data_IF_726108355320
#
_entry.id   IF_726108355320
#
_cell.length_a   1.000
_cell.length_b   1.000
_cell.length_c   1.000
_cell.angle_alpha   90.00
_cell.angle_beta   90.00
_cell.angle_gamma   90.00
#
_symmetry.space_group_name_H-M   'P 1'
#
loop_
_entity.id
_entity.type
_entity.pdbx_description
1 polymer ?
#
# COMPACT_ATOMS: atom_id res chain seq x y z
N UNK A 1 -24.11 13.39 43.34
CA UNK A 1 -23.52 12.58 42.71
C UNK A 1 -22.23 13.03 42.17
N UNK A 2 -21.17 12.55 42.94
CA UNK A 2 -19.75 12.70 43.17
C UNK A 2 -19.26 11.66 42.67
N UNK A 3 -18.75 11.93 41.14
CA UNK A 3 -18.01 11.11 39.82
C UNK A 3 -17.00 10.53 40.69
N UNK A 4 -16.52 9.12 41.05
CA UNK A 4 -15.24 9.14 41.52
C UNK A 4 -14.33 9.46 40.50
N UNK A 5 -13.54 10.16 41.12
CA UNK A 5 -12.10 10.14 40.70
C UNK A 5 -11.19 8.40 40.50
N UNK A 6 -10.92 8.63 39.48
CA UNK A 6 -10.12 7.40 39.44
C UNK A 6 -8.02 7.61 39.84
N UNK A 7 -7.83 6.70 40.34
CA UNK A 7 -6.66 7.31 41.35
C UNK A 7 -5.44 7.11 40.21
N UNK A 8 -4.70 8.46 40.24
CA UNK A 8 -3.42 8.27 39.28
C UNK A 8 -2.44 7.45 39.65
N UNK A 9 -2.51 6.25 39.04
CA UNK A 9 -1.60 5.25 38.96
C UNK A 9 -0.33 5.73 38.48
N UNK A 10 0.92 5.99 39.22
CA UNK A 10 1.90 6.33 38.91
C UNK A 10 2.66 5.00 37.88
N UNK A 11 2.67 5.13 36.50
CA UNK A 11 2.66 3.62 35.32
C UNK A 11 4.53 4.11 36.10
N UNK A 12 4.92 2.53 36.20
CA UNK A 12 6.54 2.82 36.00
C UNK A 12 6.82 3.19 34.74
N UNK A 13 8.27 3.33 34.68
CA UNK A 13 9.12 3.61 33.20
C UNK A 13 8.46 2.11 32.74
N UNK A 14 8.72 1.02 33.31
CA UNK A 14 8.88 -0.18 32.22
C UNK A 14 7.81 -0.63 31.71
N UNK A 15 6.53 -0.21 32.82
CA UNK A 15 4.79 -0.04 31.71
C UNK A 15 4.60 0.69 30.84
N UNK A 16 4.95 1.85 30.97
CA UNK A 16 5.02 2.85 29.90
C UNK A 16 5.83 2.22 28.93
N UNK A 17 6.88 1.81 28.50
CA UNK A 17 8.17 0.94 27.63
C UNK A 17 7.48 0.14 27.08
N UNK A 18 6.64 -1.02 27.83
CA UNK A 18 5.71 -2.28 27.41
C UNK A 18 4.63 -1.41 26.83
N UNK A 19 3.87 -0.47 26.85
CA UNK A 19 2.48 -0.07 26.60
C UNK A 19 3.04 0.82 25.44
N UNK A 20 3.66 1.43 25.17
CA UNK A 20 4.43 1.80 24.05
C UNK A 20 4.99 1.13 22.83
N UNK A 21 5.97 -0.03 23.06
CA UNK A 21 6.26 -1.08 22.28
C UNK A 21 4.80 -2.24 21.95
N UNK A 22 3.99 -2.18 22.39
CA UNK A 22 2.82 -2.89 22.29
C UNK A 22 1.94 -2.05 21.27
N UNK A 23 1.97 -0.70 21.34
CA UNK A 23 1.62 0.34 20.78
C UNK A 23 2.00 -0.06 18.89
N UNK A 24 3.62 -0.02 19.18
CA UNK A 24 3.93 0.21 17.60
C UNK A 24 3.82 -1.27 17.23
N UNK A 25 4.04 -2.72 17.86
CA UNK A 25 3.19 -3.51 17.39
C UNK A 25 1.75 -3.56 16.68
N UNK A 26 0.88 -2.90 17.18
CA UNK A 26 -0.30 -3.12 16.74
C UNK A 26 -0.60 -1.90 15.57
N UNK A 27 0.36 -1.61 15.18
CA UNK A 27 0.57 -0.78 13.74
C UNK A 27 1.32 -1.74 12.92
N UNK A 28 2.16 -2.48 13.31
CA UNK A 28 2.94 -3.52 12.67
C UNK A 28 2.13 -4.32 11.23
N UNK A 29 1.17 -4.80 11.56
CA UNK A 29 0.10 -5.69 10.55
C UNK A 29 -0.16 -4.82 9.60
N UNK A 30 -0.77 -3.56 9.33
CA UNK A 30 -1.11 -3.03 8.40
C UNK A 30 0.65 -2.38 7.29
N UNK A 31 1.17 -1.65 8.36
CA UNK A 31 2.49 -1.60 7.75
C UNK A 31 3.07 -2.59 7.11
N UNK A 32 3.11 -4.12 7.53
CA UNK A 32 3.52 -5.65 6.51
C UNK A 32 2.70 -5.58 5.13
N UNK A 33 1.31 -5.36 5.73
CA UNK A 33 0.13 -5.13 4.41
C UNK A 33 0.92 -4.35 3.45
N UNK A 34 0.99 -2.74 3.92
CA UNK A 34 1.42 -2.48 2.79
C UNK A 34 3.52 -2.97 1.97
N UNK A 35 4.02 -3.03 3.04
CA UNK A 35 5.04 -3.31 2.39
C UNK A 35 4.88 -4.77 1.29
N UNK A 36 4.29 -5.72 1.82
CA UNK A 36 4.42 -6.99 0.60
C UNK A 36 3.60 -5.74 -0.97
N UNK A 37 3.17 -5.29 -0.57
CA UNK A 37 2.56 -4.44 -2.25
C UNK A 37 3.55 -3.84 -2.83
N UNK A 38 5.34 -3.54 -2.44
CA UNK A 38 6.15 -3.61 -3.09
C UNK A 38 6.84 -4.82 -3.03
N UNK A 39 6.66 -5.51 -2.38
CA UNK A 39 7.66 -7.25 -2.75
C UNK A 39 6.70 -7.80 -4.36
N UNK A 40 6.17 -7.49 -4.89
CA UNK A 40 5.16 -7.89 -6.11
C UNK A 40 6.11 -8.26 -7.13
N UNK A 41 5.70 -9.15 -7.94
CA UNK A 41 6.17 -10.06 -8.88
C UNK A 41 6.60 -9.17 -10.12
N UNK A 42 5.70 -7.81 -10.36
CA UNK A 42 5.85 -6.97 -11.66
C UNK A 42 7.48 -6.09 -11.15
N UNK A 43 8.03 -5.45 -9.87
CA UNK A 43 8.64 -4.69 -9.38
C UNK A 43 9.84 -5.79 -9.97
N UNK A 44 9.81 -7.41 -9.00
CA UNK A 44 10.66 -8.48 -9.87
C UNK A 44 11.61 -8.61 -11.20
N UNK A 45 10.53 -8.71 -12.15
CA UNK A 45 10.51 -8.40 -13.41
C UNK A 45 11.50 -7.55 -14.45
N UNK A 46 10.81 -6.04 -13.85
CA UNK A 46 11.36 -5.06 -14.26
C UNK A 46 12.55 -5.27 -13.57
N UNK A 47 13.15 -5.40 -12.46
CA UNK A 47 14.52 -5.20 -11.98
C UNK A 47 15.07 -6.28 -12.42
N UNK A 48 14.70 -7.09 -12.82
CA UNK A 48 15.40 -8.08 -13.33
C UNK A 48 15.78 -8.27 -14.89
N UNK A 49 14.58 -7.35 -16.10
CA UNK A 49 15.25 -7.10 -16.91
C UNK A 49 16.20 -5.37 -17.23
N UNK A 50 16.22 -5.05 -15.87
CA UNK A 50 16.96 -3.78 -16.06
C UNK A 50 18.60 -4.04 -15.10
N UNK A 51 18.60 -5.38 -14.43
CA UNK A 51 19.99 -5.42 -13.77
C UNK A 51 20.50 -6.57 -15.54
N UNK A 52 19.90 -7.57 -15.85
CA UNK A 52 20.14 -8.03 -17.07
C UNK A 52 21.07 -7.24 -18.57
N UNK A 53 20.00 -6.36 -18.77
CA UNK A 53 20.74 -5.38 -19.91
C UNK A 53 21.48 -4.12 -19.72
N UNK A 54 21.30 -3.93 -18.07
CA UNK A 54 22.56 -1.76 -18.12
C UNK A 54 23.37 -2.83 -16.84
N UNK A 55 23.31 -4.08 -16.12
CA UNK A 55 23.69 -4.29 -14.80
C UNK A 55 23.49 -3.30 -13.36
N UNK A 56 24.23 -2.52 -13.42
CA UNK A 56 23.90 -1.78 -12.07
C UNK A 56 23.96 -0.22 -12.57
N UNK A 57 23.71 0.15 -13.97
CA UNK A 57 23.28 1.48 -14.25
C UNK A 57 21.96 2.10 -14.01
N UNK A 58 20.98 1.38 -13.79
CA UNK A 58 19.81 2.07 -13.40
C UNK A 58 19.57 1.80 -11.75
N UNK A 59 20.42 1.47 -11.09
CA UNK A 59 20.31 1.70 -9.80
C UNK A 59 19.79 2.71 -9.41
N UNK A 60 20.56 3.76 -9.64
CA UNK A 60 19.69 5.02 -9.22
C UNK A 60 18.16 5.86 -9.48
N UNK A 61 17.62 5.10 -10.61
CA UNK A 61 16.17 4.73 -10.97
C UNK A 61 15.40 3.92 -10.27
N UNK A 62 15.94 2.77 -9.56
CA UNK A 62 15.39 2.24 -8.23
C UNK A 62 15.48 2.71 -6.60
N UNK A 63 16.39 3.28 -6.71
CA UNK A 63 16.84 3.93 -5.35
C UNK A 63 15.65 5.30 -5.38
N UNK A 64 15.46 6.24 -6.23
CA UNK A 64 14.57 7.57 -6.90
C UNK A 64 13.34 6.67 -6.56
N UNK A 65 13.35 5.71 -7.00
CA UNK A 65 11.20 4.99 -7.28
C UNK A 65 11.18 4.88 -5.73
N UNK A 66 11.93 3.79 -4.61
CA UNK A 66 11.73 3.39 -3.52
C UNK A 66 11.41 4.56 -2.90
N UNK A 67 12.19 5.77 -2.79
CA UNK A 67 12.50 6.52 -2.23
C UNK A 67 11.02 7.33 -2.41
N UNK A 68 10.42 7.69 -3.65
CA UNK A 68 9.07 8.63 -3.63
C UNK A 68 8.33 7.26 -3.35
N UNK A 69 8.40 6.28 -3.83
CA UNK A 69 6.94 5.71 -2.90
C UNK A 69 6.59 5.49 -1.73
N UNK A 70 7.65 5.92 -1.18
CA UNK A 70 7.82 5.50 0.63
C UNK A 70 7.11 6.87 1.18
N UNK A 71 7.86 8.03 0.64
CA UNK A 71 7.31 9.32 0.95
C UNK A 71 6.13 9.25 0.61
N UNK A 72 5.61 9.18 -0.51
CA UNK A 72 3.93 9.17 -1.11
C UNK A 72 3.32 8.61 -0.03
N UNK A 73 3.65 7.08 -0.18
CA UNK A 73 3.10 6.24 1.30
C UNK A 73 2.42 6.43 2.74
N UNK A 74 3.86 7.18 3.36
CA UNK A 74 4.08 7.86 4.32
C UNK A 74 3.21 9.04 3.86
N UNK A 75 2.88 9.99 3.64
CA UNK A 75 1.82 11.04 2.95
C UNK A 75 0.38 10.39 3.08
N UNK A 76 0.39 9.49 2.11
CA UNK A 76 -1.24 8.56 2.09
C UNK A 76 -1.88 7.89 3.61
N UNK A 77 -0.65 7.45 4.12
CA UNK A 77 -0.92 7.11 5.79
C UNK A 77 -1.51 8.13 6.81
N UNK A 78 -0.72 9.07 6.35
CA UNK A 78 -0.55 10.42 7.51
C UNK A 78 -1.93 11.13 6.87
N UNK A 79 -2.63 11.26 5.87
CA UNK A 79 -3.49 11.81 5.10
C UNK A 79 -4.45 11.08 5.95
N UNK A 80 -4.73 9.43 5.88
CA UNK A 80 -5.35 8.76 6.06
C UNK A 80 -6.15 8.46 7.95
N UNK A 81 -5.12 8.49 8.72
CA UNK A 81 -4.95 8.84 10.16
C UNK A 81 -5.27 10.23 10.53
N UNK A 82 -5.13 11.50 9.93
CA UNK A 82 -5.32 12.73 10.33
C UNK A 82 -6.76 12.69 9.84
N UNK A 83 -7.50 12.97 8.71
CA UNK A 83 -8.49 12.92 8.22
C UNK A 83 -9.82 11.99 8.57
N UNK A 84 -9.39 10.63 8.82
CA UNK A 84 -10.53 9.32 8.68
C UNK A 84 -10.93 9.22 8.10
N UNK A 85 -10.48 9.45 6.44
CA UNK A 85 -10.79 9.31 5.13
C UNK A 85 -9.05 8.66 4.59
N UNK A 86 -10.27 7.72 3.24
CA UNK A 86 -9.13 7.08 2.38
C UNK A 86 -8.74 8.49 1.57
N UNK A 87 -7.42 8.25 0.47
CA UNK A 87 -6.88 8.84 -0.41
C UNK A 87 -8.11 9.21 -1.92
N UNK A 88 -8.81 8.16 -1.93
CA UNK A 88 -9.83 8.28 -3.23
C UNK A 88 -11.21 9.05 -2.55
N UNK A 89 -11.33 8.82 -1.37
CA UNK A 89 -12.91 10.02 -0.75
C UNK A 89 -12.04 11.33 -1.06
N UNK A 90 -10.67 11.48 -0.24
CA UNK A 90 -10.22 13.18 0.01
C UNK A 90 -9.80 13.58 -1.77
N UNK A 91 -9.49 12.66 -2.52
CA UNK A 91 -8.95 13.26 -3.80
C UNK A 91 -10.78 13.56 -4.86
N UNK A 92 -11.62 12.66 -4.58
CA UNK A 92 -13.11 13.25 -4.77
C UNK A 92 -13.55 14.56 -4.35
N UNK A 93 -13.43 14.85 -2.92
CA UNK A 93 -13.71 15.61 -2.31
C UNK A 93 -12.97 17.02 -2.85
N UNK A 94 -11.85 17.00 -3.23
CA UNK A 94 -11.04 18.09 -3.29
C UNK A 94 -11.41 18.40 -4.70
N UNK A 95 -11.50 17.40 -5.39
CA UNK A 95 -11.90 17.60 -6.74
C UNK A 95 -13.20 18.49 -7.02
N UNK A 96 -14.00 17.93 -6.31
CA UNK A 96 -15.53 18.62 -6.40
C UNK A 96 -15.28 19.65 -5.49
N UNK A 97 -14.36 20.55 -4.76
CA UNK A 97 -14.31 21.59 -4.04
C UNK A 97 -15.07 21.53 -2.82
N UNK A 98 -15.36 20.12 -2.05
CA UNK A 98 -15.98 20.31 -0.83
C UNK A 98 -15.08 20.61 -0.22
N UNK A 99 -15.55 21.24 1.42
CA UNK A 99 -14.87 21.08 2.11
C UNK A 99 -14.37 20.23 3.47
N UNK A 100 -13.32 20.07 3.83
CA UNK A 100 -12.97 19.30 4.93
C UNK A 100 -14.21 18.97 5.60
N UNK A 101 -14.15 17.92 5.99
CA UNK A 101 -15.10 17.27 7.21
C UNK A 101 -16.71 17.26 6.79
N UNK A 102 -16.99 17.79 5.84
CA UNK A 102 -18.81 17.71 5.24
C UNK A 102 -18.67 16.07 5.06
N UNK A 103 -19.80 15.58 5.78
CA UNK A 103 -20.76 14.23 5.75
C UNK A 103 -21.23 14.17 4.69
N UNK A 104 -21.91 14.30 4.05
CA UNK A 104 -22.76 13.98 2.76
C UNK A 104 -22.23 14.83 1.69
N UNK A 105 -22.25 14.33 0.45
CA UNK A 105 -21.42 15.05 -0.67
C UNK A 105 -23.00 15.26 -0.84
N UNK A 106 -23.08 17.19 -1.17
CA UNK A 106 -24.21 17.61 -1.53
C UNK A 106 -24.74 17.43 -3.12
N UNK A 107 -26.25 17.61 -3.56
CA UNK A 107 -26.83 17.17 -4.48
C UNK A 107 -25.75 18.03 -5.14
N UNK A 108 -26.10 17.53 -6.57
CA UNK A 108 -24.51 18.35 -7.48
C UNK A 108 -25.73 19.02 -8.67
N UNK A 109 -26.04 20.05 -7.81
CA UNK A 109 -26.70 20.51 -8.35
C UNK A 109 -25.83 22.28 -9.58
N UNK A 110 -24.89 22.60 -8.76
CA UNK A 110 -24.18 23.28 -9.88
C UNK A 110 -23.58 23.36 -11.12
N UNK A 111 -23.90 23.79 -12.01
CA UNK A 111 -22.88 24.01 -13.23
C UNK A 111 -21.23 23.77 -13.20
N UNK A 112 -20.48 24.36 -12.19
CA UNK A 112 -19.39 23.80 -12.07
C UNK A 112 -18.97 22.85 -11.11
N UNK A 113 -19.75 21.99 -10.58
CA UNK A 113 -19.85 20.97 -9.75
C UNK A 113 -19.93 19.27 -10.68
N UNK A 114 -20.67 19.86 -11.47
CA UNK A 114 -20.93 18.90 -13.02
C UNK A 114 -19.84 18.71 -14.25
N UNK A 115 -19.32 20.12 -13.83
CA UNK A 115 -18.18 19.97 -15.13
C UNK A 115 -17.13 19.65 -14.34
N UNK A 116 -17.03 19.82 -12.99
CA UNK A 116 -15.46 19.30 -12.62
C UNK A 116 -15.64 17.73 -12.42
N UNK A 117 -17.18 17.36 -11.92
CA UNK A 117 -17.08 15.98 -11.90
C UNK A 117 -16.99 15.38 -12.93
N UNK A 118 -17.40 15.70 -14.68
CA UNK A 118 -16.97 15.38 -15.44
C UNK A 118 -15.49 15.48 -16.55
N UNK A 119 -15.15 16.68 -16.16
CA UNK A 119 -14.27 17.31 -16.52
C UNK A 119 -12.79 16.49 -15.98
N UNK A 120 -12.75 16.19 -14.66
CA UNK A 120 -11.52 16.29 -14.12
C UNK A 120 -12.04 15.19 -13.40
N UNK A 121 -13.11 14.50 -12.68
CA UNK A 121 -12.83 13.67 -11.57
C UNK A 121 -13.10 11.86 -12.94
N UNK A 122 -14.12 12.49 -13.43
CA UNK A 122 -14.34 11.08 -14.23
C UNK A 122 -12.60 10.56 -14.85
N UNK A 123 -12.11 11.63 -15.83
CA UNK A 123 -11.22 11.65 -16.25
C UNK A 123 -10.15 11.21 -15.47
N UNK A 124 -10.08 11.49 -14.00
CA UNK A 124 -8.95 11.05 -13.11
C UNK A 124 -9.24 9.63 -12.63
N UNK A 125 -10.50 9.19 -12.69
CA UNK A 125 -10.77 7.86 -12.44
C UNK A 125 -10.70 6.80 -13.23
N UNK A 126 -10.60 7.02 -14.53
CA UNK A 126 -10.19 6.27 -16.16
C UNK A 126 -9.06 6.06 -15.99
N UNK A 127 -8.39 7.10 -15.88
CA UNK A 127 -6.50 6.96 -16.01
C UNK A 127 -5.72 6.37 -14.09
N UNK A 128 -6.92 6.47 -12.91
CA UNK A 128 -6.06 5.42 -12.41
C UNK A 128 -6.44 3.95 -12.53
N UNK A 129 -8.18 3.92 -12.59
CA UNK A 129 -8.48 2.47 -13.35
C UNK A 129 -7.57 1.51 -14.43
N UNK A 130 -6.91 2.13 -15.43
CA UNK A 130 -6.22 1.60 -16.30
C UNK A 130 -4.53 1.81 -15.89
N UNK A 131 -4.06 2.92 -14.82
CA UNK A 131 -2.83 2.44 -13.78
C UNK A 131 -2.99 0.93 -13.13
N UNK A 132 -4.32 0.92 -12.82
CA UNK A 132 -4.00 -0.55 -11.63
C UNK A 132 -4.24 -1.53 -12.75
N UNK A 133 -5.15 -1.60 -13.45
CA UNK A 133 -5.22 -3.15 -14.49
C UNK A 133 -4.00 -2.67 -15.33
N UNK A 134 -3.05 -2.19 -15.78
CA UNK A 134 -1.50 -2.26 -16.04
C UNK A 134 -0.53 -3.19 -15.01
N UNK A 135 -0.77 -2.54 -13.64
CA UNK A 135 -0.15 -2.98 -12.85
C UNK A 135 -0.60 -4.76 -12.84
N UNK A 136 -1.68 -4.48 -12.43
CA UNK A 136 -2.24 -6.44 -12.30
C UNK A 136 -1.84 -7.18 -13.10
N UNK A 137 -1.45 -6.73 -14.80
CA UNK A 137 -1.08 -7.07 -15.81
C UNK A 137 0.07 -7.91 -15.85
N UNK A 138 1.18 -6.54 -14.97
CA UNK A 138 2.46 -6.77 -14.62
C UNK A 138 2.54 -7.77 -13.73
N UNK A 139 2.02 -7.88 -13.01
CA UNK A 139 2.08 -8.99 -11.37
C UNK A 139 1.83 -10.33 -12.04
N UNK A 140 0.74 -10.73 -12.95
CA UNK A 140 0.54 -11.98 -13.18
C UNK A 140 1.15 -12.23 -14.39
N UNK A 141 1.79 -11.93 -15.25
CA UNK A 141 3.01 -11.93 -15.94
C UNK A 141 3.94 -12.24 -15.42
N UNK A 142 4.36 -11.18 -14.06
CA UNK A 142 5.68 -11.50 -13.30
C UNK A 142 5.83 -13.17 -12.62
N UNK A 143 4.28 -13.38 -11.97
CA UNK A 143 4.11 -14.60 -11.76
C UNK A 143 4.15 -15.64 -12.45
N UNK A 144 3.22 -15.77 -13.99
CA UNK A 144 3.94 -16.51 -14.88
C UNK A 144 5.22 -16.89 -14.99
N UNK A 145 6.10 -15.93 -15.22
CA UNK A 145 7.64 -15.90 -15.30
C UNK A 145 8.24 -16.77 -14.26
N UNK A 146 7.76 -16.22 -12.78
CA UNK A 146 8.44 -16.88 -12.32
C UNK A 146 8.33 -18.31 -12.07
N UNK A 147 7.00 -19.01 -11.87
CA UNK A 147 6.16 -20.78 -11.81
C UNK A 147 6.80 -21.05 -13.27
N UNK A 148 7.14 -20.70 -14.79
CA UNK A 148 7.77 -20.96 -15.44
C UNK A 148 9.63 -21.27 -15.38
N UNK A 149 10.29 -20.35 -14.41
CA UNK A 149 11.45 -20.84 -13.94
C UNK A 149 11.41 -21.92 -12.76
N UNK A 150 10.61 -22.13 -12.00
CA UNK A 150 10.54 -23.27 -11.45
C UNK A 150 10.36 -24.25 -11.62
N UNK A 151 8.73 -24.41 -12.56
CA UNK A 151 8.49 -25.40 -13.55
C UNK A 151 9.01 -25.24 -15.11
N UNK A 152 9.91 -25.94 -15.60
CA UNK A 152 10.00 -24.80 -17.10
C UNK A 152 8.53 -25.95 -18.16
N UNK A 153 8.37 -26.92 -17.35
CA UNK A 153 7.33 -27.81 -18.09
C UNK A 153 5.87 -27.04 -18.37
N UNK A 154 5.64 -25.94 -17.41
CA UNK A 154 4.70 -24.93 -17.45
C UNK A 154 5.01 -23.98 -18.20
N UNK A 155 4.44 -23.21 -19.50
CA UNK A 155 4.26 -22.62 -20.37
C UNK A 155 3.54 -21.43 -19.78
N UNK A 156 3.91 -19.86 -20.52
CA UNK A 156 3.55 -18.72 -19.37
C UNK A 156 1.91 -18.65 -19.53
N UNK A 157 1.22 -19.01 -20.71
CA UNK A 157 -0.46 -19.27 -20.47
C UNK A 157 -0.60 -19.52 -19.47
N UNK A 158 -0.14 -21.01 -19.11
CA UNK A 158 -0.85 -22.06 -18.41
C UNK A 158 -0.57 -20.99 -16.56
N UNK A 159 0.83 -20.41 -16.63
CA UNK A 159 1.13 -19.74 -15.71
C UNK A 159 0.44 -18.87 -15.27
N UNK A 160 -0.11 -17.88 -15.94
CA UNK A 160 -0.79 -16.52 -16.24
C UNK A 160 -2.36 -17.56 -15.41
N UNK A 161 -2.73 -18.77 -16.27
CA UNK A 161 -4.32 -19.22 -15.89
C UNK A 161 -4.12 -19.56 -14.47
N UNK A 162 -3.14 -20.23 -13.68
CA UNK A 162 -2.54 -20.69 -12.24
C UNK A 162 -2.77 -19.50 -11.61
N UNK A 163 -2.15 -18.16 -11.36
CA UNK A 163 -2.33 -17.58 -10.58
C UNK A 163 -3.45 -16.55 -10.49
N UNK A 164 -4.21 -16.46 -11.90
CA UNK A 164 -5.23 -15.64 -11.79
C UNK A 164 -6.74 -17.15 -10.71
N UNK A 165 -6.36 -18.27 -11.42
CA UNK A 165 -7.05 -19.12 -10.52
C UNK A 165 -6.95 -19.08 -8.46
N UNK A 166 -5.37 -18.97 -8.29
CA UNK A 166 -5.26 -18.75 -7.22
C UNK A 166 -5.56 -17.23 -6.57
N UNK A 167 -5.28 -16.82 -7.49
CA UNK A 167 -6.36 -15.59 -6.59
C UNK A 167 -7.81 -15.15 -6.30
N UNK A 168 -8.61 -15.88 -7.80
CA UNK A 168 -9.92 -16.32 -7.07
C UNK A 168 -10.39 -17.24 -5.92
N UNK A 169 -9.63 -18.02 -5.53
CA UNK A 169 -9.16 -19.40 -4.59
C UNK A 169 -9.04 -18.51 -2.93
N UNK A 170 -7.98 -17.48 -3.08
CA UNK A 170 -8.02 -16.72 -2.61
C UNK A 170 -8.94 -15.01 -1.52
N UNK A 171 -9.93 -15.01 -2.72
CA UNK A 171 -10.52 -14.08 -2.54
C UNK A 171 -11.27 -14.88 -1.91
N UNK A 172 -12.05 -16.44 -2.51
CA UNK A 172 -13.07 -16.94 -1.61
C UNK A 172 -12.38 -17.65 -0.49
N UNK A 173 -11.36 -18.39 0.01
CA UNK A 173 -11.00 -18.38 1.50
C UNK A 173 -11.01 -17.57 2.20
N UNK A 174 -10.77 -16.14 2.28
CA UNK A 174 -10.16 -15.24 2.97
C UNK A 174 -11.65 -14.31 3.03
N UNK A 175 -12.62 -15.00 4.05
CA UNK A 175 -13.35 -13.98 4.17
C UNK A 175 -13.16 -13.13 5.43
N UNK A 176 -13.74 -11.78 5.52
CA UNK A 176 -13.58 -10.81 6.44
C UNK A 176 -13.67 -11.61 7.84
N UNK A 177 -14.65 -12.20 8.57
CA UNK A 177 -14.74 -13.10 9.19
C UNK A 177 -13.52 -13.91 10.00
N UNK A 178 -12.61 -13.91 9.49
CA UNK A 178 -11.87 -15.08 9.90
C UNK A 178 -10.49 -14.66 10.67
N UNK A 179 -10.49 -13.08 11.00
CA UNK A 179 -9.46 -12.88 12.11
C UNK A 179 -8.55 -11.66 10.74
N UNK A 180 -8.36 -10.98 11.00
CA UNK A 180 -7.51 -9.89 10.18
C UNK A 180 -6.17 -10.24 11.16
N UNK A 181 -6.20 -10.33 11.93
CA UNK A 181 -4.70 -10.52 12.58
C UNK A 181 -3.88 -11.78 12.07
N UNK A 182 -4.65 -13.09 12.01
CA UNK A 182 -3.78 -14.10 11.31
C UNK A 182 -3.75 -13.90 10.19
N UNK A 183 -4.16 -12.96 8.84
CA UNK A 183 -3.97 -12.55 7.93
C UNK A 183 -2.73 -11.75 8.30
N UNK A 184 -2.65 -10.94 8.46
CA UNK A 184 -1.28 -9.98 8.69
C UNK A 184 -0.02 -10.91 9.57
N UNK A 185 -0.21 -11.70 10.19
CA UNK A 185 0.50 -12.66 10.74
C UNK A 185 1.03 -13.48 9.40
N UNK A 186 0.33 -14.05 8.55
CA UNK A 186 0.86 -15.01 7.50
C UNK A 186 1.23 -13.91 6.20
N UNK A 187 0.87 -12.74 6.21
CA UNK A 187 1.42 -12.10 5.33
C UNK A 187 3.01 -11.50 6.25
N UNK A 188 3.05 -11.42 7.27
CA UNK A 188 4.26 -10.86 7.82
C UNK A 188 5.25 -11.96 7.81
N UNK A 189 5.48 -13.86 8.35
CA UNK A 189 5.74 -14.49 7.60
C UNK A 189 6.41 -14.40 6.43
N UNK A 190 5.26 -14.06 5.41
CA UNK A 190 5.95 -14.25 3.82
C UNK A 190 7.03 -13.56 3.47
N UNK A 191 6.73 -12.36 3.85
CA UNK A 191 7.50 -10.84 3.39
C UNK A 191 9.15 -10.96 4.12
N UNK A 192 9.17 -12.13 5.14
CA UNK A 192 10.00 -12.10 6.10
C UNK A 192 10.88 -13.55 5.31
N UNK A 193 10.11 -14.60 4.53
CA UNK A 193 10.58 -15.51 3.60
C UNK A 193 11.70 -15.08 2.66
N UNK A 194 11.02 -14.01 1.79
CA UNK A 194 11.07 -13.42 1.12
C UNK A 194 13.00 -12.70 1.02
N UNK A 195 12.89 -11.87 2.35
CA UNK A 195 13.55 -11.15 2.76
C UNK A 195 15.50 -11.70 3.12
N UNK A 196 14.82 -13.05 3.69
CA UNK A 196 16.27 -14.38 3.73
C UNK A 196 16.29 -14.76 2.52
N UNK A 197 15.26 -14.77 1.77
CA UNK A 197 15.44 -15.71 0.14
C UNK A 197 16.34 -14.19 -0.37
N UNK A 198 16.32 -13.05 -0.56
CA UNK A 198 17.41 -12.07 -0.70
C UNK A 198 18.46 -12.03 0.01
N UNK A 199 18.71 -11.91 1.14
CA UNK A 199 19.88 -12.04 1.59
C UNK A 199 20.68 -13.17 1.15
N UNK A 200 20.60 -14.72 0.98
CA UNK A 200 20.65 -15.61 0.67
C UNK A 200 21.32 -15.39 -0.59
N UNK A 201 20.57 -14.84 -1.46
CA UNK A 201 20.73 -14.14 -2.91
C UNK A 201 22.04 -13.29 -3.45
N UNK A 202 21.76 -12.47 -2.25
CA UNK A 202 23.14 -11.40 -2.34
C UNK A 202 24.50 -11.65 -2.01
N UNK A 203 24.38 -12.51 -1.27
CA UNK A 203 25.42 -13.51 -0.62
C UNK A 203 26.11 -14.48 -1.76
N UNK A 204 24.90 -15.13 -2.32
CA UNK A 204 25.70 -16.00 -3.58
C UNK A 204 26.15 -15.02 -4.92
N UNK A 205 25.28 -13.99 -5.28
CA UNK A 205 25.83 -13.30 -5.91
C UNK A 205 27.19 -12.51 -6.00
N UNK A 206 27.86 -12.48 -4.60
CA UNK A 206 28.76 -11.77 -4.50
C UNK A 206 29.04 -10.31 -5.27
N UNK A 207 27.71 -9.25 -5.35
CA UNK A 207 28.57 -8.06 -6.31
C UNK A 207 29.88 -7.62 -5.98
N UNK A 208 30.54 -6.50 -6.84
CA UNK A 208 31.13 -5.97 -6.78
C UNK A 208 30.70 -4.13 -6.38
N UNK A 209 30.58 -3.78 -5.08
CA UNK A 209 30.56 -3.38 -4.21
C UNK A 209 30.55 -1.55 -4.73
N UNK A 210 32.10 -1.94 -5.08
CA UNK A 210 32.35 -0.74 -5.82
C UNK A 210 31.35 0.17 -6.88
N UNK A 211 31.02 -0.90 -7.82
CA UNK A 211 30.08 -0.76 -9.05
C UNK A 211 28.47 -0.51 -8.79
N UNK A 212 28.47 -1.11 -7.62
CA UNK A 212 26.89 -1.04 -7.01
C UNK A 212 26.88 0.13 -6.44
N UNK A 213 28.01 0.92 -5.98
CA UNK A 213 27.94 1.74 -5.78
C UNK A 213 27.83 3.24 -6.35
N UNK A 214 28.14 3.00 -7.30
CA UNK A 214 28.87 3.81 -8.42
C UNK A 214 27.23 3.89 -9.54
N UNK A 215 26.62 2.87 -9.41
CA UNK A 215 25.49 2.66 -10.17
C UNK A 215 24.28 3.36 -9.41
N UNK A 216 24.60 3.84 -7.91
CA UNK A 216 23.28 4.61 -7.34
C UNK A 216 23.56 6.41 -7.78
N UNK A 217 24.47 6.54 -8.72
CA UNK A 217 24.60 8.00 -9.18
C UNK A 217 24.14 8.38 -10.54
N UNK A 218 23.25 9.28 -10.87
CA UNK A 218 23.10 9.41 -12.40
C UNK A 218 23.44 9.21 -13.44
N UNK A 219 23.91 8.37 -14.49
CA UNK A 219 24.29 8.11 -15.57
C UNK A 219 23.55 8.29 -16.79
N UNK A 220 24.30 9.12 -17.61
CA UNK A 220 23.71 8.65 -18.90
C UNK A 220 23.12 7.76 -19.73
N UNK A 221 23.24 6.84 -19.35
CA UNK A 221 22.13 5.74 -19.51
C UNK A 221 20.37 5.89 -19.05
N UNK A 222 20.38 6.62 -17.82
CA UNK A 222 18.97 6.71 -17.33
C UNK A 222 17.85 7.79 -18.64
N UNK A 223 18.81 8.36 -19.49
CA UNK A 223 18.44 9.52 -20.62
C UNK A 223 18.15 8.56 -22.19
N UNK A 224 19.02 7.57 -22.64
CA UNK A 224 19.19 6.77 -23.04
C UNK A 224 17.57 6.00 -24.02
N UNK A 225 17.31 6.11 -25.47
CA UNK A 225 15.49 5.52 -25.20
C UNK A 225 15.09 3.89 -24.38
N UNK A 226 16.49 3.42 -24.48
CA UNK A 226 15.82 1.99 -23.97
C UNK A 226 16.05 1.83 -22.06
N UNK A 227 17.10 2.63 -21.56
CA UNK A 227 17.07 3.17 -20.19
C UNK A 227 16.01 3.89 -19.52
N UNK A 228 15.67 4.73 -20.65
CA UNK A 228 14.29 6.21 -19.93
C UNK A 228 12.44 4.79 -19.89
N UNK A 229 12.88 3.84 -21.40
CA UNK A 229 11.79 2.96 -21.29
C UNK A 229 11.64 1.94 -19.83
N UNK A 230 12.67 1.39 -19.83
CA UNK A 230 13.15 0.47 -18.40
C UNK A 230 13.12 1.42 -17.00
N UNK A 231 13.57 2.47 -17.21
CA UNK A 231 13.50 3.75 -15.99
C UNK A 231 11.83 3.90 -15.26
N UNK A 232 11.33 4.31 -16.48
CA UNK A 232 9.78 4.39 -16.59
C UNK A 232 8.74 3.45 -16.31
N UNK A 233 9.64 1.82 -16.31
CA UNK A 233 8.41 1.08 -16.54
C UNK A 233 9.01 0.05 -14.66
N UNK A 234 10.47 0.70 -14.23
CA UNK A 234 10.56 0.53 -12.57
C UNK A 234 9.43 1.58 -12.08
N UNK A 235 9.79 2.83 -12.32
CA UNK A 235 9.15 3.77 -11.81
C UNK A 235 7.54 3.20 -11.41
N UNK A 236 6.65 3.00 -12.22
CA UNK A 236 4.92 2.25 -12.77
C UNK A 236 5.30 1.52 -11.99
N UNK A 237 5.97 0.59 -12.09
CA UNK A 237 5.57 -0.82 -11.45
C UNK A 237 5.96 -0.85 -9.77
N UNK A 238 6.73 0.31 -9.18
CA UNK A 238 7.43 0.73 -7.53
C UNK A 238 6.24 1.44 -7.29
N UNK A 239 5.62 2.36 -7.98
CA UNK A 239 4.79 3.61 -7.33
C UNK A 239 3.21 3.17 -8.10
N UNK A 240 2.70 2.38 -7.00
CA UNK A 240 1.38 1.62 -7.38
C UNK A 240 0.08 2.49 -6.58
N UNK A 241 -0.90 2.95 -7.42
CA UNK A 241 -1.83 3.51 -6.85
C UNK A 241 -2.73 3.36 -5.80
N UNK A 242 -2.98 1.77 -6.57
CA UNK A 242 -3.72 0.83 -5.39
C UNK A 242 -3.04 0.50 -4.24
N UNK A 243 -1.85 0.76 -4.13
CA UNK A 243 -1.13 0.19 -3.06
C UNK A 243 -1.40 1.60 -2.01
N UNK A 244 -1.02 2.92 -2.53
CA UNK A 244 -1.37 4.25 -1.58
C UNK A 244 -2.76 4.17 -1.37
N UNK A 245 -3.37 4.17 -2.46
CA UNK A 245 -4.68 4.25 -1.46
C UNK A 245 -5.31 3.09 -0.80
N UNK A 246 -5.17 2.12 -0.30
CA UNK A 246 -5.25 0.71 0.42
C UNK A 246 -4.11 1.42 1.85
N UNK A 247 -3.26 1.73 1.83
CA UNK A 247 -2.19 2.16 2.66
C UNK A 247 -3.13 3.46 3.24
N UNK A 248 -3.37 4.16 3.05
CA UNK A 248 -4.15 5.19 3.36
C UNK A 248 -5.54 4.54 4.10
N UNK A 249 -6.51 4.19 3.47
CA UNK A 249 -7.47 3.32 4.26
C UNK A 249 -7.32 2.55 5.66
N UNK A 250 -6.16 1.57 5.38
CA UNK A 250 -6.12 1.22 6.71
C UNK A 250 -5.42 1.82 7.50
N UNK A 251 -4.90 3.41 7.16
CA UNK A 251 -4.65 4.23 7.98
C UNK A 251 -6.14 5.09 9.02
N UNK A 252 -6.97 4.82 8.02
CA UNK A 252 -8.22 5.30 8.57
C UNK A 252 -8.46 4.95 9.73
N UNK A 253 -8.24 3.27 10.08
CA UNK A 253 -8.99 2.46 11.65
C UNK A 253 -7.91 2.58 12.74
N UNK A 254 -8.58 2.97 13.61
CA UNK A 254 -8.29 3.71 15.01
C UNK A 254 -7.65 1.81 15.85
N UNK A 255 -7.12 1.33 15.95
CA UNK A 255 -6.20 0.19 16.66
C UNK A 255 -5.78 0.53 18.23
N UNK A 256 -6.31 1.89 18.45
CA UNK A 256 -5.51 2.25 19.81
C UNK A 256 -6.53 1.70 20.90
N UNK A 257 -7.87 1.81 20.55
CA UNK A 257 -9.07 1.34 21.36
C UNK A 257 -9.55 -0.38 22.00
N UNK A 258 -8.69 -0.97 21.71
CA UNK A 258 -8.34 -2.27 22.14
C UNK A 258 -9.27 -3.20 22.34
N UNK A 259 -9.79 -3.61 21.14
CA UNK A 259 -10.77 -4.84 21.17
C UNK A 259 -11.30 -4.71 19.39
N UNK A 260 -10.37 -5.21 18.72
CA UNK A 260 -11.05 -5.44 17.19
C UNK A 260 -12.17 -6.84 17.34
N UNK A 261 -13.37 -6.17 17.78
CA UNK A 261 -14.57 -7.18 17.48
C UNK A 261 -14.88 -7.37 15.95
N UNK A 262 -15.20 -8.36 15.38
CA UNK A 262 -15.06 -7.85 13.97
C UNK A 262 -16.34 -7.36 13.37
N UNK A 263 -17.33 -7.49 14.59
CA UNK A 263 -18.66 -6.94 14.07
C UNK A 263 -18.56 -5.81 14.56
N UNK A 264 -17.66 -5.01 15.33
CA UNK A 264 -17.78 -3.36 15.46
C UNK A 264 -17.56 -2.64 14.59
N UNK A 265 -16.42 -3.06 13.91
CA UNK A 265 -15.67 -2.67 12.85
C UNK A 265 -16.66 -2.36 12.00
N UNK A 266 -17.50 -3.15 11.13
CA UNK A 266 -18.43 -3.26 10.47
C UNK A 266 -19.64 -2.37 10.44
N UNK A 267 -19.84 -2.79 11.78
CA UNK A 267 -21.09 -1.89 12.84
C UNK A 267 -20.33 -0.14 12.88
N UNK A 268 -19.74 -0.08 13.33
CA UNK A 268 -18.67 0.94 13.09
C UNK A 268 -18.72 2.22 11.62
N UNK A 269 -18.50 1.43 10.86
CA UNK A 269 -18.39 1.63 9.12
C UNK A 269 -19.42 1.92 8.96
N UNK A 270 -20.61 1.62 9.27
CA UNK A 270 -22.25 1.73 9.04
C UNK A 270 -22.81 2.34 9.63
N UNK A 271 -22.09 3.21 10.98
CA UNK A 271 -22.67 4.15 12.15
C UNK A 271 -22.19 5.34 11.49
N UNK A 272 -20.64 5.29 10.71
CA UNK A 272 -19.71 6.32 10.54
C UNK A 272 -20.29 7.03 9.09
N UNK A 273 -21.13 5.92 8.59
CA UNK A 273 -22.07 6.33 7.16
C UNK A 273 -22.93 7.31 7.74
N UNK A 274 -23.69 6.78 8.79
CA UNK A 274 -25.55 6.92 8.93
C UNK A 274 -25.40 8.33 10.04
N UNK A 275 -24.02 8.48 10.86
CA UNK A 275 -24.03 9.94 11.88
C UNK A 275 -23.65 10.86 11.92
N UNK A 276 -23.74 11.97 12.59
CA UNK A 276 -23.93 13.44 12.64
C UNK A 276 -22.38 13.63 12.68
N UNK A 277 -22.40 14.75 12.07
CA UNK A 277 -20.58 15.49 12.13
C UNK A 277 -20.12 15.84 13.68
N UNK A 278 -21.17 16.40 14.42
CA UNK A 278 -21.00 16.53 15.87
C UNK A 278 -20.09 14.89 17.01
N UNK A 279 -20.73 13.85 16.70
CA UNK A 279 -19.92 12.73 16.83
C UNK A 279 -18.22 12.34 16.61
N UNK A 280 -18.26 12.93 15.58
CA UNK A 280 -17.23 12.63 14.71
C UNK A 280 -15.65 13.52 15.37
N UNK A 281 -16.16 14.95 15.84
CA UNK A 281 -14.89 15.77 16.43
C UNK A 281 -14.55 15.21 18.24
N UNK A 282 -15.60 14.67 18.45
CA UNK A 282 -14.97 14.10 20.11
C UNK A 282 -14.46 12.83 19.95
N UNK A 283 -14.64 12.14 18.76
CA UNK A 283 -13.58 10.80 18.89
C UNK A 283 -12.19 11.24 18.94
N UNK A 284 -11.88 12.95 17.90
CA UNK A 284 -10.40 12.82 17.52
C UNK A 284 -9.79 13.43 18.39
N UNK A 285 -10.32 14.12 19.99
CA UNK A 285 -10.08 15.01 20.63
C UNK A 285 -9.85 14.32 21.73
N UNK A 286 -9.88 12.72 22.11
CA UNK A 286 -9.01 12.01 23.25
C UNK A 286 -7.71 11.04 22.79
#
# INVERSE_FOLDING_TARGET
MVIPQRPSHQRTWLESSGDTLMRHISFLGPGLIAAVAYCDPGNWATDMEAGSRFGYKLLFTVLLSGLFAVLLQVLCCRLGAVTGLDLSTQTRRLVLGLPAGAGEIPPMNTMNMRLRYWGLLIPLYIINEVAIVATELAELIGSAIALNLLFPVIPLWAGVLITTADVFLALFLFRPSSGVRLFEALIGVLVLIVLVCFCILLRRVLPDWGDVFHGFVPTSTVVTSEGLYISISILGATIMPHSLILGSHFATIDRLDGELDPNNDVQEQLDLESEDPGARLSFWRR
#
